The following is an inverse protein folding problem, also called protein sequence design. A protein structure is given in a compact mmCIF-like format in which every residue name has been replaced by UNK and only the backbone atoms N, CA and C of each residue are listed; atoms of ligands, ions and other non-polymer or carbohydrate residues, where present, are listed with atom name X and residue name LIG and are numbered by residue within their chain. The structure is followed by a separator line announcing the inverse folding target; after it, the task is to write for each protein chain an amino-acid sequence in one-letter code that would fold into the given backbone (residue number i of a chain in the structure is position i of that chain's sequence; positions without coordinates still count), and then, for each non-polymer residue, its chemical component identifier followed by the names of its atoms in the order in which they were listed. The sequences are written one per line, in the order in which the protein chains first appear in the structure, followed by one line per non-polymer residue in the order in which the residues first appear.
data_IF_149706776811
#
_entry.id   IF_149706776811
#
_cell.length_a   1.000
_cell.length_b   1.000
_cell.length_c   1.000
_cell.angle_alpha   90.00
_cell.angle_beta   90.00
_cell.angle_gamma   90.00
#
_symmetry.space_group_name_H-M   'P 1'
#
loop_
_entity.id
_entity.type
_entity.pdbx_description
1 polymer ?
#
# COMPACT_ATOMS: atom_id res chain seq x y z
N UNK A 1 0.59 51.62 14.22
CA UNK A 1 1.60 51.34 13.12
C UNK A 1 1.81 49.97 14.17
N UNK A 2 1.41 48.93 13.95
CA UNK A 2 1.25 47.73 14.53
C UNK A 2 0.71 46.52 14.53
N UNK A 3 0.08 46.77 12.93
CA UNK A 3 -0.54 45.41 12.71
C UNK A 3 -0.42 44.10 11.31
N UNK A 4 0.82 44.86 10.63
CA UNK A 4 1.40 43.63 9.66
C UNK A 4 2.39 42.99 10.23
N UNK A 5 2.96 43.46 11.37
CA UNK A 5 3.99 42.34 11.96
C UNK A 5 3.49 41.38 12.56
N UNK A 6 2.04 41.68 13.69
CA UNK A 6 2.02 41.01 14.22
C UNK A 6 0.69 39.72 13.25
N UNK A 7 0.44 40.04 12.75
CA UNK A 7 -0.11 39.32 11.60
C UNK A 7 0.46 38.01 10.88
N UNK A 8 1.94 38.94 10.34
CA UNK A 8 3.01 38.01 9.73
C UNK A 8 3.43 37.07 10.64
N UNK A 9 3.62 37.42 11.98
CA UNK A 9 3.66 36.55 13.09
C UNK A 9 3.01 35.57 13.44
N UNK A 10 1.97 36.11 13.26
CA UNK A 10 0.01 34.97 13.52
C UNK A 10 -0.03 33.90 12.49
N UNK A 11 0.19 34.51 11.03
CA UNK A 11 0.52 33.50 10.16
C UNK A 11 1.77 32.61 10.24
N UNK A 12 2.89 33.28 10.51
CA UNK A 12 4.09 32.07 10.30
C UNK A 12 4.04 31.22 11.78
N UNK A 13 3.66 31.48 12.93
CA UNK A 13 3.32 30.73 14.30
C UNK A 13 2.48 29.52 13.65
N UNK A 14 1.01 29.74 13.33
CA UNK A 14 -0.25 29.04 13.03
C UNK A 14 0.58 28.09 11.59
N UNK A 15 1.19 28.68 10.36
CA UNK A 15 1.64 27.64 9.77
C UNK A 15 2.60 26.64 10.03
N UNK A 16 3.48 26.97 11.10
CA UNK A 16 4.46 26.33 11.99
C UNK A 16 3.79 25.17 12.89
N UNK A 17 2.58 25.47 13.75
CA UNK A 17 2.20 24.79 14.43
C UNK A 17 1.28 23.90 13.43
N UNK A 18 0.42 23.76 12.54
CA UNK A 18 0.27 23.08 11.91
C UNK A 18 1.05 21.98 11.06
N UNK A 19 2.32 22.71 11.01
CA UNK A 19 2.89 21.45 9.95
C UNK A 19 3.86 20.69 11.23
N UNK A 20 3.95 21.36 12.26
CA UNK A 20 4.58 20.23 13.89
C UNK A 20 3.15 19.32 13.70
N UNK A 21 2.32 19.58 13.65
CA UNK A 21 0.70 18.84 14.05
C UNK A 21 0.60 17.77 12.99
N UNK A 22 1.13 18.08 11.92
CA UNK A 22 1.22 16.95 10.34
C UNK A 22 1.92 15.92 10.85
N UNK A 23 3.08 16.23 11.14
CA UNK A 23 4.56 15.71 11.33
C UNK A 23 4.33 14.91 12.41
N UNK A 24 3.78 15.71 13.74
CA UNK A 24 3.40 14.28 14.81
C UNK A 24 2.45 13.10 14.52
N UNK A 25 1.34 13.35 14.00
CA UNK A 25 0.29 12.58 13.75
C UNK A 25 1.00 11.51 12.45
N UNK A 26 1.30 12.29 11.73
CA UNK A 26 1.83 11.26 10.73
C UNK A 26 2.80 10.07 11.38
N UNK A 27 3.88 10.87 12.26
CA UNK A 27 4.73 9.46 12.48
C UNK A 27 4.25 8.35 13.76
N UNK A 28 2.67 8.73 14.19
CA UNK A 28 2.07 8.29 15.09
C UNK A 28 1.64 7.31 14.35
N UNK A 29 0.61 7.58 13.21
CA UNK A 29 -0.22 6.74 12.59
C UNK A 29 1.21 5.74 11.09
N UNK A 30 1.86 6.47 10.93
CA UNK A 30 3.23 5.71 10.66
C UNK A 30 3.93 4.54 11.39
N UNK A 31 4.11 4.46 12.40
CA UNK A 31 4.87 3.84 13.35
C UNK A 31 3.51 2.73 13.26
N UNK A 32 2.51 2.71 14.05
CA UNK A 32 1.16 2.06 14.10
C UNK A 32 0.95 0.99 12.52
N UNK A 33 1.19 1.71 11.54
CA UNK A 33 0.85 0.90 10.16
C UNK A 33 1.70 0.14 9.47
N UNK A 34 2.77 0.45 9.92
CA UNK A 34 4.45 -0.28 9.57
C UNK A 34 4.10 -1.93 9.79
N UNK A 35 3.75 -2.14 10.82
CA UNK A 35 3.99 -3.45 11.60
C UNK A 35 2.27 -4.00 10.91
N UNK A 36 1.65 -3.80 10.60
CA UNK A 36 0.74 -3.93 9.79
C UNK A 36 0.44 -4.59 8.23
N UNK A 37 1.24 -3.20 7.53
CA UNK A 37 1.88 -3.37 6.45
C UNK A 37 2.69 -3.97 5.85
N UNK A 38 3.74 -4.63 6.87
CA UNK A 38 4.71 -5.92 6.58
C UNK A 38 4.04 -6.79 6.68
N UNK A 39 2.98 -7.41 8.22
CA UNK A 39 2.36 -8.66 7.41
C UNK A 39 1.47 -8.67 6.39
N UNK A 40 0.99 -7.84 5.81
CA UNK A 40 -0.08 -7.77 4.85
C UNK A 40 0.67 -8.22 3.25
N UNK A 41 2.17 -7.36 3.42
CA UNK A 41 3.58 -7.73 2.54
C UNK A 41 3.86 -9.41 2.54
N UNK A 42 3.93 -9.13 3.69
CA UNK A 42 4.21 -10.73 3.73
C UNK A 42 3.41 -12.17 3.04
N UNK A 43 2.05 -11.93 3.66
CA UNK A 43 0.72 -12.35 3.00
C UNK A 43 0.40 -12.33 1.83
N UNK A 44 0.28 -10.80 1.00
CA UNK A 44 0.67 -11.01 -0.12
C UNK A 44 1.53 -11.87 -1.01
N UNK A 45 2.99 -11.62 -0.58
CA UNK A 45 3.95 -12.33 -1.07
C UNK A 45 3.81 -13.93 -1.63
N UNK A 46 2.82 -14.30 -0.19
CA UNK A 46 2.82 -15.32 -0.17
C UNK A 46 1.41 -16.03 -0.61
N UNK A 47 0.61 -15.38 -0.57
CA UNK A 47 -0.22 -15.43 -2.09
C UNK A 47 0.28 -15.26 -3.51
N UNK A 48 0.94 -14.88 -3.55
CA UNK A 48 1.28 -14.50 -5.25
C UNK A 48 2.15 -15.80 -5.44
N UNK A 49 2.59 -15.97 -4.30
CA UNK A 49 3.56 -17.34 -5.23
C UNK A 49 2.93 -18.15 -4.55
N UNK A 50 1.84 -18.88 -4.47
CA UNK A 50 0.81 -19.54 -4.05
C UNK A 50 0.53 -19.97 -5.40
N UNK A 51 -0.27 -18.93 -6.02
CA UNK A 51 -1.26 -18.86 -7.10
C UNK A 51 -0.70 -18.70 -8.25
N UNK A 52 1.34 -18.39 -8.32
CA UNK A 52 2.10 -18.77 -9.24
C UNK A 52 2.27 -19.77 -9.62
N UNK A 53 2.33 -20.38 -9.01
CA UNK A 53 3.07 -22.06 -8.99
C UNK A 53 1.63 -22.77 -9.48
N UNK A 54 0.34 -22.75 -8.81
CA UNK A 54 -0.99 -22.98 -9.64
C UNK A 54 -0.59 -22.67 -11.21
N UNK A 55 -0.66 -21.47 -11.54
CA UNK A 55 -0.86 -20.95 -13.36
C UNK A 55 0.26 -21.69 -13.49
N UNK A 56 1.44 -21.77 -13.16
CA UNK A 56 2.88 -22.24 -13.77
C UNK A 56 2.62 -23.40 -14.40
N UNK A 57 2.11 -24.65 -13.01
CA UNK A 57 1.52 -26.09 -13.25
C UNK A 57 0.68 -26.65 -13.96
N UNK A 58 -0.25 -25.32 -14.05
CA UNK A 58 -1.88 -25.83 -15.18
C UNK A 58 -1.44 -25.51 -16.41
N UNK A 59 -0.17 -24.29 -16.53
CA UNK A 59 0.05 -24.03 -17.37
C UNK A 59 0.92 -25.14 -18.68
N UNK A 60 1.93 -25.59 -17.87
CA UNK A 60 3.02 -26.59 -18.17
C UNK A 60 2.38 -27.69 -18.48
N UNK A 61 1.27 -28.39 -18.29
CA UNK A 61 1.35 -30.14 -17.89
C UNK A 61 -0.27 -30.70 -18.16
N UNK A 62 -1.01 -29.47 -18.84
CA UNK A 62 -2.35 -30.09 -19.21
C UNK A 62 -2.88 -29.54 -20.54
N UNK A 63 -2.93 -30.87 -21.46
CA UNK A 63 -3.43 -31.08 -22.98
C UNK A 63 -5.00 -29.74 -22.39
N UNK A 64 -4.70 -28.86 -22.91
CA UNK A 64 -5.86 -27.55 -23.05
C UNK A 64 -7.69 -28.01 -22.92
N UNK A 65 -8.02 -28.36 -21.94
CA UNK A 65 -9.48 -28.84 -21.49
C UNK A 65 -10.21 -27.64 -21.12
N UNK A 66 -11.03 -27.36 -21.39
CA UNK A 66 -11.85 -26.13 -20.81
C UNK A 66 -11.69 -26.34 -19.56
N UNK A 67 -11.79 -26.88 -18.67
CA UNK A 67 -11.68 -27.06 -17.30
C UNK A 67 -10.59 -26.45 -16.78
N UNK A 68 -9.12 -26.89 -17.25
CA UNK A 68 -8.05 -26.04 -16.96
C UNK A 68 -8.09 -24.54 -17.12
N UNK A 69 -8.30 -24.19 -18.15
CA UNK A 69 -9.09 -22.55 -18.52
C UNK A 69 -9.95 -21.70 -17.63
N UNK A 70 -10.92 -22.40 -16.78
CA UNK A 70 -11.86 -21.95 -15.83
C UNK A 70 -10.92 -21.80 -14.66
N UNK A 71 -9.68 -22.68 -14.00
CA UNK A 71 -9.02 -22.79 -13.10
C UNK A 71 -8.03 -21.53 -13.13
N UNK A 72 -7.61 -21.39 -14.71
CA UNK A 72 -6.47 -20.59 -14.96
C UNK A 72 -7.25 -19.36 -14.57
N UNK A 73 -8.48 -18.83 -14.97
CA UNK A 73 -8.47 -17.61 -15.27
C UNK A 73 -9.00 -17.03 -13.59
N UNK A 74 -9.25 -17.91 -13.00
CA UNK A 74 -9.52 -18.15 -11.39
C UNK A 74 -8.42 -17.65 -10.94
N UNK A 75 -7.18 -18.31 -10.90
CA UNK A 75 -6.21 -17.94 -10.57
C UNK A 75 -5.41 -16.75 -10.79
N UNK A 76 -5.25 -16.30 -11.91
CA UNK A 76 -5.06 -15.03 -12.77
C UNK A 76 -6.15 -13.52 -11.90
N UNK A 77 -7.43 -14.02 -12.19
CA UNK A 77 -8.16 -13.26 -11.32
C UNK A 77 -7.52 -12.99 -9.67
N UNK A 78 -7.68 -14.01 -9.05
CA UNK A 78 -7.05 -14.19 -7.49
C UNK A 78 -5.07 -13.30 -7.70
N UNK A 79 -4.17 -13.78 -8.08
CA UNK A 79 -3.14 -12.80 -8.49
C UNK A 79 -3.32 -11.66 -8.60
N UNK A 80 -4.32 -11.06 -10.04
CA UNK A 80 -4.28 -10.04 -9.74
C UNK A 80 -4.87 -8.87 -8.68
N UNK A 81 -5.99 -9.76 -8.31
CA UNK A 81 -6.41 -8.87 -6.70
C UNK A 81 -5.49 -9.05 -5.66
N UNK A 82 -4.34 -9.66 -5.32
CA UNK A 82 -3.26 -10.02 -4.46
C UNK A 82 -2.47 -8.90 -5.00
N UNK A 83 -2.45 -8.88 -6.40
CA UNK A 83 -1.39 -7.55 -7.03
C UNK A 83 -1.44 -6.58 -7.16
N UNK A 84 -2.57 -5.83 -6.45
CA UNK A 84 -3.60 -4.65 -6.48
C UNK A 84 -3.70 -4.08 -5.26
N UNK A 85 -3.61 -5.23 -4.15
CA UNK A 85 -3.32 -4.89 -2.72
C UNK A 85 -2.25 -4.61 -2.58
N UNK A 86 -1.14 -5.94 -3.24
CA UNK A 86 0.37 -5.39 -3.03
C UNK A 86 0.97 -3.69 -3.09
N UNK A 87 0.49 -3.76 -4.63
CA UNK A 87 0.58 -1.81 -4.86
C UNK A 87 0.12 -0.91 -4.09
N UNK A 88 -0.92 -1.47 -3.84
CA UNK A 88 -2.11 -0.24 -2.70
C UNK A 88 -1.13 0.07 -1.67
N UNK A 89 -0.28 -1.26 -0.86
CA UNK A 89 0.05 -1.71 0.30
C UNK A 89 1.75 -0.53 -0.04
N UNK A 90 2.23 -0.64 -0.88
CA UNK A 90 3.06 -0.46 -1.57
C UNK A 90 2.87 1.28 -1.66
N UNK A 91 2.29 1.85 -2.65
CA UNK A 91 1.88 3.04 -2.46
C UNK A 91 1.66 3.46 -0.89
N UNK A 92 0.80 3.29 -0.43
CA UNK A 92 0.30 3.76 1.33
C UNK A 92 2.05 3.81 2.06
N UNK A 93 2.59 2.82 2.26
CA UNK A 93 4.03 2.27 2.77
C UNK A 93 5.11 3.93 2.05
N UNK A 94 4.64 3.91 0.75
CA UNK A 94 5.79 4.95 0.33
C UNK A 94 5.31 6.72 0.50
N UNK A 95 4.30 6.76 0.46
CA UNK A 95 3.54 8.29 0.96
C UNK A 95 3.49 7.90 2.42
N UNK A 96 3.55 7.17 3.25
CA UNK A 96 3.95 7.43 4.58
C UNK A 96 5.53 7.58 5.12
N UNK A 97 6.33 7.38 4.00
CA UNK A 97 7.69 7.36 4.05
C UNK A 97 7.94 8.65 3.26
N UNK A 98 7.20 9.75 2.82
CA UNK A 98 7.39 10.69 2.66
C UNK A 98 6.89 11.87 3.33
N UNK A 99 6.21 11.27 4.21
CA UNK A 99 5.19 12.10 5.54
C UNK A 99 6.51 13.20 6.78
#
# INVERSE_FOLDING_TARGET
ETDTANLTLNMSYGFVDLEQYINYSCSTIRNELIGFACVCLGVSLCGLVGNGLVMWFLGFHMKQNPFTVYILNLAVADFSMVLLIFLTLLAVFTLLAFC
#
